data_IF_395185999776
#
_entry.id   IF_395185999776
#
_cell.length_a   1.000
_cell.length_b   1.000
_cell.length_c   1.000
_cell.angle_alpha   90.00
_cell.angle_beta   90.00
_cell.angle_gamma   90.00
#
_symmetry.space_group_name_H-M   'P 1'
#
loop_
_entity.id
_entity.type
_entity.pdbx_description
1 polymer ?
#
# COMPACT_ATOMS: atom_id res chain seq x y z
N UNK A 1 -4.21 29.22 5.58
CA UNK A 1 -3.96 28.26 5.31
C UNK A 1 -3.05 27.37 6.05
N UNK A 2 -4.05 26.19 6.98
CA UNK A 2 -3.06 25.72 7.93
C UNK A 2 -1.36 24.81 7.53
N UNK A 3 -0.85 24.45 7.81
CA UNK A 3 0.62 23.81 7.90
C UNK A 3 0.29 22.45 7.65
N UNK A 4 1.07 22.01 6.32
CA UNK A 4 0.64 20.69 5.73
C UNK A 4 1.18 19.46 7.16
N UNK A 5 1.87 19.95 8.02
CA UNK A 5 1.68 18.95 9.25
C UNK A 5 0.79 18.97 10.09
N UNK A 6 -0.45 19.52 10.47
CA UNK A 6 -1.82 19.67 10.42
C UNK A 6 -2.38 18.49 10.00
N UNK A 7 -2.46 18.38 8.74
CA UNK A 7 -3.15 17.17 7.43
C UNK A 7 -3.09 16.07 8.49
N UNK A 8 -2.46 15.77 8.92
CA UNK A 8 -2.33 14.55 9.51
C UNK A 8 -3.39 14.15 11.01
N UNK A 9 -3.47 15.35 11.43
CA UNK A 9 -4.24 15.33 12.67
C UNK A 9 -6.10 15.64 12.44
N UNK A 10 -6.19 15.52 10.99
CA UNK A 10 -7.40 16.07 10.59
C UNK A 10 -8.48 14.75 10.10
N UNK A 11 -9.59 14.75 11.60
CA UNK A 11 -10.09 13.41 11.54
C UNK A 11 -10.74 13.67 9.60
N UNK A 12 -10.66 11.93 9.54
CA UNK A 12 -10.85 11.36 8.06
C UNK A 12 -11.14 10.27 8.52
N UNK A 13 -11.93 9.52 7.41
CA UNK A 13 -11.99 7.88 6.91
C UNK A 13 -10.97 7.79 6.46
N UNK A 14 -10.12 8.14 5.24
CA UNK A 14 -9.23 7.51 4.52
C UNK A 14 -7.93 8.83 4.38
N UNK A 15 -7.02 7.91 4.55
CA UNK A 15 -5.67 9.11 3.79
C UNK A 15 -4.96 8.56 3.21
N UNK A 16 -4.56 9.58 2.44
CA UNK A 16 -3.89 9.13 1.02
C UNK A 16 -2.78 9.83 1.01
N UNK A 17 -1.00 9.25 1.34
CA UNK A 17 -0.24 9.63 1.46
C UNK A 17 0.04 9.66 -0.21
N UNK A 18 0.72 10.94 -0.89
CA UNK A 18 1.10 11.10 -1.99
C UNK A 18 2.50 11.66 -2.47
N UNK A 19 3.06 11.71 -1.42
CA UNK A 19 4.73 12.84 -1.52
C UNK A 19 6.19 12.10 -0.87
N UNK A 20 6.39 11.68 0.32
CA UNK A 20 7.44 11.31 0.37
C UNK A 20 7.49 10.22 1.37
N UNK A 21 8.64 9.46 1.63
CA UNK A 21 9.07 8.39 1.79
C UNK A 21 9.41 8.30 3.11
N UNK A 22 8.58 7.59 4.06
CA UNK A 22 8.46 7.52 5.67
C UNK A 22 7.54 8.82 5.84
N UNK A 23 6.70 9.07 5.30
CA UNK A 23 5.97 10.24 5.49
C UNK A 23 5.20 9.61 7.22
N UNK A 24 4.87 8.46 6.91
CA UNK A 24 3.85 7.54 8.32
C UNK A 24 4.90 7.40 9.29
N UNK A 25 5.59 7.98 9.88
CA UNK A 25 5.97 7.62 10.95
C UNK A 25 5.61 7.25 12.51
N UNK A 26 6.37 7.11 13.45
CA UNK A 26 5.41 6.13 14.65
C UNK A 26 4.89 7.73 15.52
N UNK A 27 5.60 9.07 15.35
CA UNK A 27 4.54 9.96 15.61
C UNK A 27 3.07 10.21 15.13
N UNK A 28 3.59 10.47 13.51
CA UNK A 28 2.24 10.48 12.87
C UNK A 28 0.71 9.49 13.03
N UNK A 29 1.82 8.04 13.37
CA UNK A 29 0.75 7.18 12.98
C UNK A 29 0.22 6.82 14.32
N UNK A 30 0.61 7.81 15.67
CA UNK A 30 0.18 7.90 16.98
C UNK A 30 -1.26 9.08 16.47
N UNK A 31 -0.58 10.30 15.76
CA UNK A 31 -1.79 11.55 16.37
C UNK A 31 -2.89 11.22 15.04
N UNK A 32 -2.84 9.85 14.27
CA UNK A 32 -3.47 9.99 12.73
C UNK A 32 -4.88 9.36 13.79
N UNK A 33 -5.96 10.52 12.73
CA UNK A 33 -7.42 10.30 12.87
C UNK A 33 -7.75 9.34 11.98
N UNK A 34 -7.39 9.23 11.01
CA UNK A 34 -7.66 8.47 10.12
C UNK A 34 -8.13 6.52 10.14
N UNK A 35 -8.70 6.11 9.44
CA UNK A 35 -9.43 4.48 10.04
C UNK A 35 -8.84 3.29 8.77
N UNK A 36 -8.39 4.42 7.42
CA UNK A 36 -7.15 3.35 6.20
C UNK A 36 -6.57 4.29 5.86
N UNK A 37 -5.04 4.40 5.84
CA UNK A 37 -4.37 4.60 4.81
C UNK A 37 -3.81 3.72 3.55
N UNK A 38 -4.58 4.45 2.54
CA UNK A 38 -4.23 4.24 0.95
C UNK A 38 -3.27 4.63 0.41
N UNK A 39 -1.57 4.60 -0.22
CA UNK A 39 -0.36 5.09 -0.32
C UNK A 39 -0.66 5.66 -2.22
N UNK A 40 -0.44 6.45 -2.06
CA UNK A 40 -0.17 6.71 -3.56
C UNK A 40 1.08 7.32 -3.95
N UNK A 41 2.40 7.49 -2.86
CA UNK A 41 3.48 7.44 -3.05
C UNK A 41 3.83 5.95 -2.33
N UNK A 42 5.40 5.79 -3.17
CA UNK A 42 6.35 4.63 -2.69
C UNK A 42 7.11 4.67 -1.43
N UNK A 43 6.91 3.49 -0.39
CA UNK A 43 7.48 3.31 1.09
C UNK A 43 6.65 4.34 1.85
N UNK A 44 5.97 4.53 2.18
CA UNK A 44 4.80 5.69 3.15
C UNK A 44 4.83 5.43 4.86
N UNK A 45 5.48 4.05 4.70
CA UNK A 45 5.70 3.43 6.04
C UNK A 45 7.05 3.70 6.50
N UNK A 46 7.28 4.07 7.82
CA UNK A 46 8.63 3.32 8.77
C UNK A 46 8.11 1.96 9.24
N UNK A 47 9.31 1.34 9.54
CA UNK A 47 8.63 0.23 10.08
C UNK A 47 7.52 0.34 11.38
N UNK A 48 8.49 1.36 12.57
CA UNK A 48 7.47 1.41 13.90
C UNK A 48 6.62 2.43 13.64
N UNK A 49 6.24 2.99 12.19
CA UNK A 49 5.27 4.20 11.95
C UNK A 49 3.75 2.88 11.64
N UNK A 50 4.46 1.90 10.88
CA UNK A 50 3.42 0.84 10.71
C UNK A 50 2.68 -0.33 11.81
N UNK A 51 3.68 -0.94 12.46
CA UNK A 51 3.21 -1.48 14.04
C UNK A 51 2.46 -0.79 14.47
N UNK A 52 2.81 0.72 14.70
CA UNK A 52 2.12 1.51 15.55
C UNK A 52 0.43 1.75 14.65
N UNK A 53 0.30 1.37 13.64
CA UNK A 53 -1.03 1.79 12.87
C UNK A 53 -1.94 0.15 12.90
N UNK A 54 -0.98 -0.96 13.13
CA UNK A 54 -1.34 -2.15 13.00
C UNK A 54 -2.17 -2.47 14.88
N UNK A 55 -1.42 -1.60 15.49
CA UNK A 55 -1.79 -1.98 16.80
C UNK A 55 -3.03 -0.83 17.76
N UNK A 56 -3.27 -0.05 16.50
CA UNK A 56 -4.44 1.12 16.95
C UNK A 56 -5.92 0.25 16.00
N UNK A 57 -5.36 -0.67 15.05
CA UNK A 57 -6.40 -1.36 14.35
C UNK A 57 -6.14 -0.21 12.81
N UNK A 58 -5.83 0.54 12.82
CA UNK A 58 -6.03 1.72 11.46
C UNK A 58 -5.67 0.63 10.32
N UNK A 59 -6.06 -0.03 9.36
CA UNK A 59 -5.93 -0.42 8.28
C UNK A 59 -4.81 0.29 7.16
N UNK A 60 -3.73 -0.21 7.50
CA UNK A 60 -2.75 0.22 6.30
C UNK A 60 -2.27 -0.74 5.24
N UNK A 61 -3.18 -0.14 3.93
CA UNK A 61 -2.74 -1.02 2.53
C UNK A 61 -1.14 -0.80 2.18
N UNK A 62 -0.58 -1.68 1.39
CA UNK A 62 0.08 -1.76 0.85
C UNK A 62 0.50 -0.97 -0.58
N UNK A 63 1.62 0.31 -0.55
CA UNK A 63 1.45 1.01 -1.66
C UNK A 63 1.51 -0.16 -3.09
N UNK A 64 2.94 -0.42 -3.07
CA UNK A 64 2.36 -1.72 -4.20
C UNK A 64 1.06 -2.09 -4.63
N UNK A 65 0.53 -2.37 -3.94
CA UNK A 65 -0.66 -2.50 -4.70
C UNK A 65 -1.62 -1.18 -4.88
N UNK A 66 -1.76 -0.68 -3.89
CA UNK A 66 -2.81 0.81 -3.98
C UNK A 66 -2.04 1.49 -5.32
N UNK A 67 -0.40 1.67 -5.73
CA UNK A 67 -0.45 2.64 -6.74
C UNK A 67 -0.46 1.90 -8.35
N UNK A 68 -0.48 0.48 -7.96
CA UNK A 68 -0.15 -0.27 -9.26
C UNK A 68 -0.51 0.17 -10.31
N UNK A 69 -1.43 0.62 -11.01
CA UNK A 69 -2.10 1.07 -11.71
C UNK A 69 -1.05 1.01 -13.18
N UNK A 70 -0.61 1.83 -13.09
CA UNK A 70 0.50 2.38 -14.07
C UNK A 70 1.05 1.13 -14.50
N UNK A 71 1.84 0.01 -13.63
CA UNK A 71 2.46 -1.12 -14.19
C UNK A 71 1.34 -1.93 -14.31
N UNK A 72 -0.29 -2.22 -14.19
CA UNK A 72 -0.45 -3.28 -14.52
C UNK A 72 -0.82 -2.50 -15.52
N UNK A 73 -1.50 -1.71 -16.29
CA UNK A 73 -1.96 -1.31 -17.70
C UNK A 73 -0.70 -1.34 -18.29
N UNK A 74 0.70 -0.96 -17.98
CA UNK A 74 1.14 -1.36 -18.85
C UNK A 74 1.99 -2.72 -19.23
N UNK A 75 1.83 -3.45 -18.61
CA UNK A 75 2.01 -4.53 -18.68
C UNK A 75 1.21 -5.95 -19.21
N UNK A 76 -0.04 -5.51 -19.38
CA UNK A 76 -1.43 -6.00 -19.82
C UNK A 76 -1.68 -5.83 -21.36
N UNK A 77 -1.15 -7.00 -22.06
CA UNK A 77 -1.48 -7.28 -23.05
C UNK A 77 -3.11 -7.33 -23.30
N UNK A 78 -3.02 -6.87 -24.66
CA UNK A 78 -4.53 -7.14 -25.37
C UNK A 78 -5.23 -5.90 -25.35
N UNK A 79 -5.08 -4.69 -24.62
CA UNK A 79 -5.96 -3.42 -24.29
C UNK A 79 -5.71 -2.71 -25.80
N UNK A 80 -7.01 -2.40 -26.14
CA UNK A 80 -7.30 -1.47 -26.93
C UNK A 80 -7.53 0.04 -26.61
N UNK A 81 -8.43 0.00 -25.88
CA UNK A 81 -8.34 1.30 -25.48
C UNK A 81 -8.46 1.88 -23.44
N UNK A 82 -8.67 3.03 -23.54
CA UNK A 82 -8.62 3.88 -22.05
C UNK A 82 -9.65 2.96 -21.37
N UNK A 83 -10.86 2.68 -21.73
CA UNK A 83 -11.87 2.37 -21.00
C UNK A 83 -11.11 0.53 -20.25
N UNK A 84 -11.06 -0.07 -21.68
CA UNK A 84 -10.33 -1.31 -21.16
C UNK A 84 -9.12 -1.56 -20.25
N UNK A 85 -8.01 -0.59 -20.18
CA UNK A 85 -6.88 -0.46 -18.98
C UNK A 85 -7.53 -0.35 -17.86
N UNK A 86 -8.74 0.38 -17.82
CA UNK A 86 -8.88 1.25 -16.46
C UNK A 86 -9.87 -0.03 -16.19
N UNK A 87 -10.67 -0.96 -16.78
CA UNK A 87 -11.21 -2.10 -15.84
C UNK A 87 -10.44 -2.74 -16.11
N UNK A 88 -9.68 -3.50 -16.51
CA UNK A 88 -8.21 -4.44 -16.30
C UNK A 88 -7.39 -4.11 -14.94
N UNK A 89 -7.60 -2.56 -14.83
CA UNK A 89 -6.59 -2.45 -13.35
C UNK A 89 -7.63 -2.13 -12.88
N UNK A 90 -8.85 -1.84 -12.56
CA UNK A 90 -9.62 -1.41 -11.48
C UNK A 90 -9.77 -3.15 -11.04
N UNK A 91 -10.46 -4.17 -11.90
CA UNK A 91 -10.42 -5.51 -11.41
C UNK A 91 -9.29 -6.09 -10.50
N UNK A 92 -7.78 -5.77 -11.32
CA UNK A 92 -6.54 -6.64 -10.41
C UNK A 92 -6.86 -6.10 -9.27
N UNK A 93 -6.32 -4.68 -8.88
CA UNK A 93 -6.33 -3.78 -8.12
C UNK A 93 -7.37 -4.44 -6.80
N UNK A 94 -8.01 -4.80 -7.38
CA UNK A 94 -9.97 -5.42 -5.97
C UNK A 94 -9.01 -6.32 -6.12
N UNK A 95 -8.90 -7.16 -6.82
CA UNK A 95 -8.82 -8.60 -6.51
C UNK A 95 -7.71 -8.52 -5.41
N UNK A 96 -6.27 -7.88 -5.92
CA UNK A 96 -5.31 -8.13 -5.47
C UNK A 96 -5.00 -7.87 -3.58
N UNK A 97 -6.45 -6.16 -3.50
CA UNK A 97 -6.92 -5.77 -2.16
C UNK A 97 -7.58 -6.69 -1.48
N UNK A 98 -8.39 -7.41 -2.11
CA UNK A 98 -9.51 -8.40 -1.41
C UNK A 98 -8.39 -9.21 -0.79
N UNK A 99 -7.63 -9.80 -1.29
CA UNK A 99 -6.83 -10.95 -1.12
C UNK A 99 -6.08 -10.54 0.07
N UNK A 100 -5.56 -9.41 0.07
CA UNK A 100 -4.50 -8.87 0.90
C UNK A 100 -5.24 -8.38 1.96
N UNK A 101 -6.55 -8.22 2.36
CA UNK A 101 -7.30 -7.58 3.45
C UNK A 101 -8.09 -9.42 4.18
N UNK A 102 -7.90 -10.25 3.33
CA UNK A 102 -7.92 -11.24 4.33
C UNK A 102 -7.23 -12.66 5.12
N UNK A 103 -5.91 -11.72 5.04
CA UNK A 103 -4.49 -11.65 5.90
C UNK A 103 -4.47 -11.63 7.59
N UNK A 104 -4.97 -12.51 8.79
CA UNK A 104 -5.30 -12.30 9.88
C UNK A 104 -4.25 -10.97 10.42
N UNK A 105 -2.78 -10.87 9.64
CA UNK A 105 -1.63 -9.60 10.04
C UNK A 105 -2.14 -8.26 9.67
N UNK A 106 -2.94 -8.38 9.15
CA UNK A 106 -3.51 -6.98 8.38
C UNK A 106 -2.79 -6.43 6.85
N UNK A 107 -3.28 -5.93 5.65
CA UNK A 107 -3.40 -6.04 4.26
C UNK A 107 -2.21 -5.83 4.38
N UNK A 108 -1.38 -5.32 4.88
CA UNK A 108 -0.13 -5.28 4.47
C UNK A 108 0.90 -6.16 4.32
N UNK A 109 0.43 -6.70 5.33
CA UNK A 109 1.31 -8.32 5.47
C UNK A 109 0.65 -9.51 4.43
N UNK A 110 -0.36 -9.24 4.08
CA UNK A 110 -1.37 -9.85 2.94
C UNK A 110 -0.90 -9.61 1.81
N UNK A 111 -0.71 -8.82 1.65
CA UNK A 111 0.08 -8.27 -0.15
C UNK A 111 1.64 -8.37 -0.07
N UNK A 112 2.12 -8.26 1.33
CA UNK A 112 3.53 -9.31 1.55
C UNK A 112 4.04 -10.25 1.22
N UNK A 113 2.61 -10.97 1.30
CA UNK A 113 3.06 -12.56 1.84
C UNK A 113 2.86 -13.33 0.32
N UNK A 114 1.66 -12.63 -0.55
CA UNK A 114 1.23 -12.27 -1.87
C UNK A 114 2.31 -12.66 -3.27
N UNK A 115 2.78 -11.05 -2.76
CA UNK A 115 4.20 -10.45 -3.71
C UNK A 115 5.56 -11.23 -3.45
N UNK A 116 5.63 -11.92 -2.50
CA UNK A 116 6.67 -13.19 -1.76
C UNK A 116 6.07 -14.15 -2.96
N UNK A 117 5.21 -14.92 -2.55
CA UNK A 117 4.60 -15.82 -3.37
C UNK A 117 4.70 -16.08 -4.95
N UNK A 118 5.02 -14.71 -5.26
CA UNK A 118 4.63 -14.80 -6.87
C UNK A 118 6.67 -14.51 -7.06
N UNK A 119 7.34 -13.60 -6.57
CA UNK A 119 8.35 -13.54 -6.45
C UNK A 119 9.17 -15.32 -6.38
N UNK A 120 8.84 -16.29 -5.74
CA UNK A 120 9.71 -17.35 -5.62
C UNK A 120 8.92 -18.48 -6.90
N UNK A 121 7.97 -17.84 -7.76
CA UNK A 121 8.11 -18.30 -9.44
C UNK A 121 9.02 -18.17 -9.94
N UNK A 122 9.73 -17.53 -10.02
CA UNK A 122 10.42 -17.10 -10.85
C UNK A 122 12.08 -16.28 -10.06
N UNK A 123 12.11 -15.71 -8.98
CA UNK A 123 13.22 -15.43 -8.64
C UNK A 123 14.43 -16.45 -7.66
N UNK A 124 15.56 -16.41 -7.92
CA UNK A 124 16.49 -17.49 -6.86
C UNK A 124 16.41 -17.14 -5.69
N UNK A 125 16.32 -18.23 -4.48
CA UNK A 125 16.27 -17.88 -3.03
C UNK A 125 17.33 -17.19 -2.59
N UNK A 126 18.59 -16.85 -3.16
CA UNK A 126 19.48 -15.96 -3.25
C UNK A 126 19.16 -14.78 -3.13
N UNK A 127 18.74 -14.20 -4.30
CA UNK A 127 18.24 -13.03 -4.82
C UNK A 127 16.77 -12.57 -4.34
N UNK A 128 16.18 -13.40 -3.11
CA UNK A 128 14.92 -12.78 -2.69
C UNK A 128 14.89 -11.26 -1.63
N UNK A 129 14.43 -10.41 -1.66
CA UNK A 129 14.55 -9.20 -0.31
C UNK A 129 14.37 -9.89 0.74
N UNK A 130 15.33 -9.18 1.77
CA UNK A 130 15.03 -9.43 3.15
C UNK A 130 13.94 -8.98 3.48
N UNK A 131 13.21 -7.92 3.38
CA UNK A 131 11.96 -8.00 3.96
C UNK A 131 10.93 -6.91 3.00
N UNK A 132 9.87 -6.72 3.41
CA UNK A 132 9.37 -5.60 2.99
C UNK A 132 9.34 -4.06 2.19
N UNK A 133 9.41 -3.56 1.20
CA UNK A 133 10.18 -2.16 1.34
C UNK A 133 9.38 -1.00 2.32
N UNK A 134 10.05 -0.73 3.45
CA UNK A 134 10.08 0.13 4.64
C UNK A 134 10.70 1.14 4.74
N UNK A 135 10.39 2.13 5.03
CA UNK A 135 11.93 3.08 5.29
C UNK A 135 12.20 3.40 6.72
#
# INVERSE_FOLDING_TARGET
VSPASELFEVGSDLLVPGARIGVIDEARAKALQARVVAPAANVPYTKRGLEVLWDRGIIALADYVCNSGATIGYVTDSVSSAEQAIAVVEDRVRELTREALADPAGPYEGARKLADAHLRTWVEAAQMPDGPPLA
#
